data_IF_075247858676
#
_entry.id   IF_075247858676
#
_cell.length_a   1.000
_cell.length_b   1.000
_cell.length_c   1.000
_cell.angle_alpha   90.00
_cell.angle_beta   90.00
_cell.angle_gamma   90.00
#
_symmetry.space_group_name_H-M   'P 1'
#
loop_
_entity.id
_entity.type
_entity.pdbx_description
1 polymer ?
#
# COMPACT_ATOMS: atom_id res chain seq x y z
N UNK A 1 34.24 -52.96 54.49
CA UNK A 1 34.06 -53.39 53.13
C UNK A 1 32.90 -54.37 53.16
N UNK A 2 32.02 -54.41 52.53
CA UNK A 2 30.63 -55.15 51.19
C UNK A 2 30.04 -54.35 50.87
N UNK A 3 30.48 -55.02 49.52
CA UNK A 3 29.54 -55.22 48.47
C UNK A 3 28.60 -54.84 47.84
N UNK A 4 28.84 -53.85 47.11
CA UNK A 4 27.62 -53.10 46.35
C UNK A 4 27.68 -53.63 45.32
N UNK A 5 26.59 -55.02 45.16
CA UNK A 5 26.77 -55.56 43.61
C UNK A 5 25.37 -56.27 43.77
N UNK A 6 24.30 -55.58 43.18
CA UNK A 6 23.47 -56.14 42.77
C UNK A 6 22.12 -55.73 42.69
N UNK A 7 22.16 -54.27 41.76
CA UNK A 7 20.56 -54.01 41.30
C UNK A 7 20.86 -53.36 39.77
N UNK A 8 20.87 -54.34 38.85
CA UNK A 8 21.24 -53.72 37.67
C UNK A 8 20.76 -54.92 36.41
N UNK A 9 19.67 -55.52 36.72
CA UNK A 9 18.66 -56.60 35.77
C UNK A 9 17.65 -56.47 35.75
N UNK A 10 16.88 -55.59 35.55
CA UNK A 10 15.08 -55.07 35.81
C UNK A 10 14.82 -54.62 34.66
N UNK A 11 15.70 -54.01 33.43
CA UNK A 11 14.97 -52.56 33.06
C UNK A 11 14.96 -53.06 31.26
N UNK A 12 15.39 -53.85 30.63
CA UNK A 12 15.47 -53.78 29.42
C UNK A 12 14.64 -55.22 28.63
N UNK A 13 13.25 -55.06 29.29
CA UNK A 13 12.25 -55.90 28.49
C UNK A 13 11.02 -55.11 28.22
N UNK A 14 10.84 -54.08 28.88
CA UNK A 14 10.01 -53.76 28.65
C UNK A 14 9.35 -52.53 27.16
N UNK A 15 10.27 -52.11 26.53
CA UNK A 15 10.30 -51.70 25.04
C UNK A 15 9.88 -52.28 24.22
N UNK A 16 9.94 -53.15 24.27
CA UNK A 16 10.22 -54.40 23.44
C UNK A 16 8.12 -54.37 22.96
N UNK A 17 8.13 -54.95 24.32
CA UNK A 17 6.30 -55.22 23.94
C UNK A 17 5.41 -53.76 23.72
N UNK A 18 5.54 -53.10 24.00
CA UNK A 18 4.96 -51.47 22.92
C UNK A 18 5.13 -51.54 21.98
N UNK A 19 6.84 -51.60 21.24
CA UNK A 19 6.72 -51.59 19.88
C UNK A 19 5.79 -52.46 19.36
N UNK A 20 5.32 -53.65 19.44
CA UNK A 20 4.83 -54.92 19.17
C UNK A 20 3.28 -54.20 19.13
N UNK A 21 2.95 -53.99 19.68
CA UNK A 21 1.52 -53.17 19.89
C UNK A 21 0.89 -52.35 19.02
N UNK A 22 2.21 -51.14 18.76
CA UNK A 22 1.82 -49.98 17.81
C UNK A 22 2.03 -50.73 16.51
N UNK A 23 2.53 -51.91 16.13
CA UNK A 23 2.86 -52.41 14.87
C UNK A 23 1.74 -53.25 14.68
N UNK A 24 0.67 -53.40 15.22
CA UNK A 24 -0.68 -54.43 15.18
C UNK A 24 -1.58 -53.49 14.75
N UNK A 25 -1.39 -52.25 15.57
CA UNK A 25 -2.46 -51.32 15.41
C UNK A 25 -2.55 -50.33 13.92
N UNK A 26 -1.25 -50.57 13.21
CA UNK A 26 -1.19 -49.70 12.05
C UNK A 26 -1.48 -50.33 10.97
N UNK A 27 -1.34 -51.71 11.18
CA UNK A 27 -1.98 -52.85 10.09
C UNK A 27 -2.92 -53.19 10.19
N UNK A 28 -4.05 -53.53 11.21
CA UNK A 28 -5.89 -53.13 10.99
C UNK A 28 -6.20 -52.24 10.24
N UNK A 29 -5.74 -51.06 10.45
CA UNK A 29 -6.33 -49.73 9.67
C UNK A 29 -6.03 -49.73 7.90
N UNK A 30 -5.44 -50.44 7.51
CA UNK A 30 -4.85 -50.61 5.98
C UNK A 30 -6.01 -51.45 5.04
N UNK A 31 -6.98 -51.91 5.47
CA UNK A 31 -7.69 -52.62 4.52
C UNK A 31 -9.45 -52.41 4.68
N UNK A 32 -9.96 -51.25 4.52
CA UNK A 32 -11.05 -50.60 3.89
C UNK A 32 -10.76 -49.36 2.89
N UNK A 33 -10.80 -49.44 2.25
CA UNK A 33 -10.65 -48.31 0.95
C UNK A 33 -11.93 -49.22 -0.16
N UNK A 34 -13.33 -48.98 0.55
CA UNK A 34 -14.26 -49.21 -0.35
C UNK A 34 -14.59 -48.31 -1.27
N UNK A 35 -14.63 -48.77 -2.33
CA UNK A 35 -15.53 -47.76 -3.42
C UNK A 35 -16.08 -46.97 -3.05
N UNK A 36 -16.58 -45.32 -3.42
CA UNK A 36 -18.09 -45.23 -3.04
C UNK A 36 -19.03 -45.55 -4.18
N UNK A 37 -19.61 -46.54 -4.29
CA UNK A 37 -21.26 -46.80 -5.21
C UNK A 37 -22.06 -46.19 -5.10
N UNK A 38 -22.53 -45.13 -6.05
CA UNK A 38 -23.82 -44.42 -6.02
C UNK A 38 -24.88 -44.99 -4.93
N UNK A 39 -24.87 -44.36 -4.27
CA UNK A 39 -26.33 -44.87 -3.71
C UNK A 39 -27.71 -44.79 -4.62
N UNK A 40 -28.26 -45.76 -5.51
CA UNK A 40 -29.22 -46.49 -6.10
C UNK A 40 -30.64 -45.63 -4.95
N UNK A 41 -31.10 -44.66 -4.83
CA UNK A 41 -32.50 -44.90 -4.23
C UNK A 41 -32.98 -45.74 -4.37
N UNK A 42 -33.20 -46.50 -3.36
CA UNK A 42 -34.36 -47.75 -3.78
C UNK A 42 -35.57 -46.75 -3.74
N UNK A 43 -36.56 -46.91 -4.36
CA UNK A 43 -37.87 -46.21 -4.62
C UNK A 43 -38.70 -47.17 -3.94
N UNK A 44 -39.31 -47.41 -2.23
CA UNK A 44 -39.92 -48.30 -2.02
C UNK A 44 -41.79 -48.14 -2.65
N UNK A 45 -42.08 -48.78 -2.65
CA UNK A 45 -43.40 -49.49 -3.28
C UNK A 45 -43.90 -48.59 -2.81
N UNK A 46 -45.03 -47.76 -2.66
CA UNK A 46 -46.23 -47.25 -1.80
C UNK A 46 -47.39 -47.61 -2.40
N UNK A 47 -48.01 -48.37 -0.98
CA UNK A 47 -49.43 -48.17 -0.87
C UNK A 47 -50.31 -47.71 -1.70
N UNK A 48 -50.14 -46.27 -2.28
CA UNK A 48 -50.80 -45.58 -3.61
C UNK A 48 -50.20 -45.94 -4.72
N UNK A 49 -49.46 -46.45 -5.06
CA UNK A 49 -48.94 -46.88 -6.86
C UNK A 49 -49.62 -48.68 -7.10
N UNK A 50 -50.37 -49.09 -6.10
CA UNK A 50 -50.86 -50.51 -6.25
C UNK A 50 -52.93 -50.07 -6.12
N UNK A 51 -53.15 -48.76 -6.04
CA UNK A 51 -54.62 -48.54 -5.68
C UNK A 51 -55.28 -47.68 -6.56
N UNK A 52 -53.63 -47.04 -7.68
CA UNK A 52 -53.98 -45.83 -8.79
C UNK A 52 -53.31 -46.79 -9.50
N UNK A 53 -53.55 -46.85 -10.65
CA UNK A 53 -52.76 -47.34 -11.75
C UNK A 53 -52.58 -46.03 -12.46
N UNK A 54 -51.47 -45.63 -12.82
CA UNK A 54 -51.15 -44.41 -13.61
C UNK A 54 -51.62 -44.93 -15.12
N UNK A 55 -52.10 -44.33 -16.06
CA UNK A 55 -52.49 -44.32 -17.12
C UNK A 55 -51.13 -43.96 -18.12
N UNK A 56 -50.68 -45.23 -18.66
CA UNK A 56 -49.64 -45.21 -19.55
C UNK A 56 -49.72 -44.45 -20.71
N UNK A 57 -49.48 -42.85 -20.43
CA UNK A 57 -49.35 -41.46 -22.10
C UNK A 57 -47.86 -42.36 -22.25
N UNK A 58 -48.56 -42.22 -23.49
CA UNK A 58 -47.43 -42.68 -24.98
C UNK A 58 -46.41 -41.64 -24.73
N UNK A 59 -45.21 -42.08 -24.14
CA UNK A 59 -43.73 -41.30 -24.55
C UNK A 59 -43.28 -41.02 -25.95
N UNK A 60 -43.56 -40.13 -26.54
CA UNK A 60 -43.21 -39.54 -27.87
C UNK A 60 -41.45 -39.60 -27.58
N UNK A 61 -40.85 -39.94 -28.27
CA UNK A 61 -38.92 -39.77 -27.96
C UNK A 61 -38.79 -38.43 -28.18
N UNK A 62 -37.74 -38.08 -26.82
CA UNK A 62 -37.14 -37.10 -26.81
C UNK A 62 -37.12 -35.83 -28.02
N UNK A 63 -37.50 -35.17 -28.18
CA UNK A 63 -36.99 -34.22 -29.16
C UNK A 63 -34.96 -33.43 -28.38
N UNK A 64 -34.19 -33.80 -28.99
CA UNK A 64 -32.76 -33.23 -29.46
C UNK A 64 -32.95 -31.61 -28.59
N UNK A 65 -33.15 -30.92 -27.77
CA UNK A 65 -33.21 -29.82 -27.47
C UNK A 65 -31.36 -29.33 -27.68
N UNK A 66 -31.46 -29.23 -28.50
CA UNK A 66 -29.99 -28.38 -28.78
C UNK A 66 -30.02 -27.63 -27.12
N UNK A 67 -28.44 -27.26 -26.33
CA UNK A 67 -28.43 -26.62 -25.48
C UNK A 67 -28.33 -24.75 -25.85
N UNK A 68 -29.30 -24.36 -25.31
CA UNK A 68 -29.18 -22.95 -26.24
C UNK A 68 -28.12 -22.41 -25.25
N UNK A 69 -27.28 -21.94 -26.49
CA UNK A 69 -25.92 -21.13 -25.85
C UNK A 69 -26.58 -20.11 -25.08
N UNK A 70 -25.63 -20.55 -23.72
CA UNK A 70 -25.94 -19.88 -22.26
C UNK A 70 -25.39 -18.08 -23.04
N UNK A 71 -26.27 -16.84 -22.55
CA UNK A 71 -25.67 -15.73 -22.71
C UNK A 71 -24.40 -15.86 -22.56
N UNK A 72 -23.39 -15.25 -23.26
CA UNK A 72 -21.83 -14.63 -23.31
C UNK A 72 -22.39 -13.21 -22.21
N UNK A 73 -22.05 -13.94 -21.00
CA UNK A 73 -21.93 -12.32 -19.73
C UNK A 73 -21.08 -11.31 -20.44
N UNK A 74 -21.99 -9.85 -21.39
CA UNK A 74 -21.13 -9.18 -21.52
C UNK A 74 -19.94 -8.50 -20.27
N UNK A 75 -18.86 -8.59 -20.89
CA UNK A 75 -17.70 -8.36 -20.28
C UNK A 75 -17.76 -6.59 -19.77
N UNK A 76 -18.01 -6.45 -18.94
CA UNK A 76 -18.08 -4.86 -18.57
C UNK A 76 -16.38 -4.59 -19.06
N UNK A 77 -16.98 -3.20 -19.95
CA UNK A 77 -15.94 -2.48 -20.61
C UNK A 77 -14.22 -2.57 -19.23
N UNK A 78 -13.74 -2.99 -19.99
CA UNK A 78 -12.21 -2.64 -19.16
C UNK A 78 -11.82 -1.26 -19.23
N UNK A 79 -11.69 -0.60 -17.89
CA UNK A 79 -11.19 1.06 -18.15
C UNK A 79 -9.47 0.88 -19.15
N UNK A 80 -9.98 2.48 -19.57
CA UNK A 80 -9.13 2.36 -20.52
C UNK A 80 -7.61 2.26 -19.74
N UNK A 81 -6.74 1.10 -20.01
CA UNK A 81 -5.29 1.31 -20.01
C UNK A 81 -4.42 2.48 -19.67
N UNK A 82 -4.61 2.91 -18.49
CA UNK A 82 -3.28 3.78 -17.82
C UNK A 82 -2.07 3.80 -18.84
N UNK A 83 -2.03 4.93 -19.45
CA UNK A 83 -0.78 5.24 -20.71
C UNK A 83 0.63 4.76 -19.95
N UNK A 84 0.92 3.31 -20.42
CA UNK A 84 2.45 3.33 -20.00
C UNK A 84 3.22 4.14 -20.06
N UNK A 85 3.87 4.56 -18.69
CA UNK A 85 4.78 5.34 -18.58
C UNK A 85 6.46 4.33 -19.69
N UNK A 86 6.78 5.69 -20.09
CA UNK A 86 8.16 4.87 -21.03
C UNK A 86 9.07 4.18 -20.05
N UNK A 87 9.30 3.01 -19.92
CA UNK A 87 10.38 2.25 -18.86
C UNK A 87 11.89 3.29 -19.81
N UNK A 88 12.57 4.46 -18.81
CA UNK A 88 13.82 4.23 -19.36
C UNK A 88 15.05 3.63 -19.33
N UNK A 89 15.97 3.23 -19.76
CA UNK A 89 16.69 2.18 -19.32
C UNK A 89 17.55 2.58 -18.46
N UNK A 90 18.00 2.00 -17.05
CA UNK A 90 18.68 2.74 -15.75
C UNK A 90 20.08 2.64 -16.41
N UNK A 91 20.74 3.60 -16.14
CA UNK A 91 22.41 3.79 -15.95
C UNK A 91 23.01 3.22 -15.34
N UNK A 92 24.09 2.59 -15.38
CA UNK A 92 24.98 1.83 -14.87
C UNK A 92 25.50 2.28 -13.74
N UNK A 93 25.77 3.62 -13.41
CA UNK A 93 26.12 4.20 -11.75
C UNK A 93 24.16 4.11 -11.23
N UNK A 94 23.56 4.07 -11.68
CA UNK A 94 22.18 4.33 -10.95
C UNK A 94 22.00 3.61 -9.61
N UNK A 95 22.00 4.92 -8.99
CA UNK A 95 21.68 4.48 -6.84
C UNK A 95 20.70 3.44 -7.45
N UNK A 96 21.17 2.80 -6.26
CA UNK A 96 20.36 1.41 -5.89
C UNK A 96 19.43 1.77 -4.96
N UNK A 97 18.32 1.26 -4.38
CA UNK A 97 17.46 1.41 -3.45
C UNK A 97 17.27 0.07 -3.18
N UNK A 98 17.15 -0.04 -1.90
CA UNK A 98 16.96 -1.63 -1.73
C UNK A 98 15.69 -1.94 -0.52
N UNK A 99 14.74 -2.36 -1.12
CA UNK A 99 13.43 -2.62 -0.58
C UNK A 99 13.78 -4.35 0.08
N UNK A 100 13.60 -4.02 1.37
CA UNK A 100 13.66 -5.36 1.79
C UNK A 100 11.93 -5.36 2.68
N UNK A 101 11.75 -7.06 3.35
CA UNK A 101 10.42 -6.95 4.07
C UNK A 101 9.99 -8.23 3.55
N UNK A 102 8.32 -8.17 4.11
CA UNK A 102 7.74 -9.35 3.54
C UNK A 102 6.93 -8.70 2.07
N UNK A 103 5.56 -9.40 2.02
CA UNK A 103 4.73 -9.45 0.60
C UNK A 103 4.11 -7.74 0.31
N UNK A 104 4.40 -7.23 1.50
CA UNK A 104 4.02 -5.68 1.61
C UNK A 104 5.26 -4.39 0.94
N UNK A 105 6.30 -5.10 1.49
CA UNK A 105 7.83 -4.12 0.97
C UNK A 105 7.94 -5.02 -0.83
N UNK A 106 7.38 -5.66 -1.05
CA UNK A 106 7.72 -6.83 -2.54
C UNK A 106 6.27 -5.58 -3.67
N UNK A 107 5.66 -4.80 -2.90
CA UNK A 107 4.37 -4.28 -3.19
C UNK A 107 4.38 -2.92 -3.28
N UNK A 108 5.41 -2.20 -1.99
CA UNK A 108 6.27 -1.00 -1.81
C UNK A 108 7.07 -0.81 -3.16
N UNK A 109 7.69 -1.80 -3.28
CA UNK A 109 8.96 -1.90 -4.35
C UNK A 109 8.58 -1.65 -5.87
N UNK A 110 7.63 -2.58 -6.75
CA UNK A 110 6.31 -2.51 -7.39
C UNK A 110 5.93 -0.98 -7.71
N UNK A 111 5.50 -0.41 -6.68
CA UNK A 111 4.86 0.61 -6.71
C UNK A 111 6.05 1.72 -6.93
N UNK A 112 7.37 1.91 -6.43
CA UNK A 112 8.54 2.75 -6.44
C UNK A 112 9.20 2.56 -7.85
N UNK A 113 9.25 1.45 -8.32
CA UNK A 113 9.78 1.31 -10.02
C UNK A 113 8.87 1.73 -10.84
N UNK A 114 7.93 1.45 -10.61
CA UNK A 114 6.84 2.77 -11.28
C UNK A 114 6.74 4.11 -10.99
N UNK A 115 6.86 4.21 -10.04
CA UNK A 115 7.25 5.95 -9.67
C UNK A 115 8.92 6.46 -10.16
N UNK A 116 9.46 6.00 -10.49
CA UNK A 116 10.63 5.98 -10.67
C UNK A 116 11.06 5.45 -12.28
N UNK A 117 10.64 5.07 -12.90
CA UNK A 117 10.70 4.50 -14.17
C UNK A 117 11.18 5.64 -15.25
N UNK A 118 10.68 6.76 -15.57
CA UNK A 118 11.42 7.28 -15.64
C UNK A 118 12.50 7.91 -15.35
N UNK A 119 13.42 7.76 -14.38
CA UNK A 119 13.98 8.66 -13.86
C UNK A 119 15.49 6.63 -14.42
N UNK A 120 16.54 7.70 -15.39
CA UNK A 120 17.46 6.21 -15.22
C UNK A 120 18.37 6.17 -14.20
N UNK A 121 18.61 7.27 -13.10
CA UNK A 121 19.59 7.48 -12.08
C UNK A 121 19.36 6.58 -10.88
N UNK A 122 17.69 6.15 -10.77
CA UNK A 122 17.61 5.51 -9.51
C UNK A 122 16.81 4.00 -10.30
N UNK A 123 17.48 2.96 -9.44
CA UNK A 123 17.26 1.35 -9.64
C UNK A 123 16.36 1.05 -8.13
N UNK A 124 15.32 0.27 -7.99
CA UNK A 124 15.04 -0.25 -7.45
C UNK A 124 15.23 -1.88 -7.54
N UNK A 125 15.91 -2.53 -6.06
CA UNK A 125 15.88 -3.52 -5.96
C UNK A 125 15.05 -4.45 -4.89
N UNK A 126 14.17 -5.54 -4.98
CA UNK A 126 13.56 -5.78 -4.01
C UNK A 126 14.21 -6.97 -3.75
N UNK A 127 14.80 -7.49 -2.03
CA UNK A 127 14.78 -8.62 -1.32
C UNK A 127 13.77 -9.05 -0.34
N UNK A 128 12.16 -8.94 -1.03
CA UNK A 128 11.49 -9.79 0.13
C UNK A 128 11.01 -11.44 0.36
N UNK A 129 10.80 -11.48 1.45
CA UNK A 129 10.52 -12.57 1.83
C UNK A 129 9.24 -12.43 2.16
N UNK A 130 7.75 -13.04 1.48
CA UNK A 130 6.76 -12.93 1.64
C UNK A 130 5.97 -13.13 2.63
N UNK A 131 6.45 -14.42 3.55
CA UNK A 131 6.19 -14.97 4.95
C UNK A 131 6.90 -15.12 6.03
N UNK A 132 7.79 -13.53 5.71
CA UNK A 132 8.59 -13.53 6.85
C UNK A 132 8.10 -12.33 7.66
N UNK A 133 8.74 -12.22 8.96
CA UNK A 133 8.20 -11.24 10.15
C UNK A 133 9.37 -11.04 11.34
N UNK A 134 9.55 -10.74 12.40
CA UNK A 134 10.30 -10.73 13.56
C UNK A 134 9.67 -11.75 14.34
N UNK A 135 8.54 -12.24 14.23
CA UNK A 135 8.25 -13.43 15.26
C UNK A 135 8.88 -14.71 14.84
N UNK A 136 8.52 -14.58 13.69
CA UNK A 136 9.57 -16.24 12.38
C UNK A 136 10.90 -15.97 12.12
N UNK A 137 11.69 -15.66 12.94
CA UNK A 137 13.03 -15.27 12.75
C UNK A 137 13.64 -16.84 12.36
N UNK A 138 12.79 -17.98 12.65
CA UNK A 138 13.48 -19.10 12.05
C UNK A 138 13.02 -19.14 10.34
N UNK A 139 11.73 -19.04 9.77
CA UNK A 139 11.34 -18.45 8.44
C UNK A 139 12.69 -17.71 7.39
N UNK A 140 12.80 -16.56 8.47
CA UNK A 140 14.16 -15.67 7.56
C UNK A 140 14.73 -14.82 8.92
N UNK A 141 15.60 -14.53 9.00
CA UNK A 141 16.32 -13.97 9.87
C UNK A 141 16.83 -12.56 9.24
N UNK A 142 16.00 -11.47 9.51
CA UNK A 142 16.74 -10.27 8.39
C UNK A 142 17.25 -9.58 9.54
N UNK A 143 18.20 -9.23 11.23
CA UNK A 143 19.24 -8.88 11.80
C UNK A 143 20.40 -9.56 11.06
N UNK A 144 20.19 -10.97 10.84
CA UNK A 144 21.53 -11.55 10.51
C UNK A 144 21.80 -11.64 8.83
N UNK A 145 20.37 -11.29 8.05
CA UNK A 145 20.92 -10.96 6.51
C UNK A 145 21.18 -9.75 5.37
N UNK A 146 20.61 -8.57 6.70
CA UNK A 146 20.70 -7.38 6.05
C UNK A 146 22.23 -6.92 5.79
N UNK A 147 23.58 -7.26 6.44
CA UNK A 147 24.06 -6.67 6.31
C UNK A 147 24.96 -7.30 4.65
N UNK A 148 24.53 -9.09 4.99
CA UNK A 148 25.51 -9.46 3.38
C UNK A 148 24.50 -8.67 2.41
N UNK A 149 22.72 -8.40 2.46
CA UNK A 149 22.56 -8.17 1.31
C UNK A 149 22.41 -6.39 0.81
N UNK A 150 23.19 -5.92 1.54
CA UNK A 150 23.96 -4.52 1.97
C UNK A 150 25.11 -4.94 0.94
N UNK A 151 26.02 -5.68 1.58
CA UNK A 151 27.54 -5.50 0.54
C UNK A 151 27.01 -6.04 -0.43
N UNK A 152 26.34 -7.17 -0.71
CA UNK A 152 25.89 -7.59 -1.99
C UNK A 152 25.48 -6.34 -3.38
N UNK A 153 24.48 -5.59 -2.64
CA UNK A 153 23.87 -4.70 -3.65
C UNK A 153 24.19 -3.04 -3.64
N UNK A 154 25.28 -3.13 -2.50
CA UNK A 154 25.91 -2.03 -2.30
C UNK A 154 24.74 -0.52 -2.34
N UNK A 155 23.32 -0.46 -1.94
CA UNK A 155 22.44 0.58 -2.34
C UNK A 155 22.62 2.10 -1.52
N UNK A 156 22.41 2.83 -2.18
CA UNK A 156 22.64 4.11 -2.10
C UNK A 156 21.63 4.12 -0.62
N UNK A 157 20.23 3.38 -0.27
CA UNK A 157 19.26 4.14 0.51
C UNK A 157 18.72 2.36 0.92
N UNK A 158 17.99 2.20 2.22
CA UNK A 158 17.54 0.83 2.05
C UNK A 158 15.96 1.19 2.90
N UNK A 159 14.92 0.58 2.35
CA UNK A 159 13.66 0.84 2.97
C UNK A 159 13.39 -0.66 3.35
N UNK A 160 12.66 -0.34 4.69
CA UNK A 160 12.05 -1.77 5.11
C UNK A 160 10.57 -1.35 5.24
N UNK A 161 9.74 -2.65 4.92
CA UNK A 161 8.36 -2.86 5.13
C UNK A 161 8.49 -4.34 5.72
N UNK A 162 8.47 -4.56 6.66
CA UNK A 162 7.80 -5.71 7.58
C UNK A 162 6.91 -5.82 8.81
N UNK A 163 6.37 -6.64 9.25
CA UNK A 163 5.30 -7.37 10.07
C UNK A 163 4.36 -7.47 9.93
N UNK A 164 3.46 -7.60 8.62
CA UNK A 164 2.49 -7.85 8.45
C UNK A 164 1.92 -9.55 9.19
N UNK A 165 3.07 -10.07 8.95
CA UNK A 165 2.91 -11.44 9.32
C UNK A 165 2.99 -11.96 11.08
N UNK A 166 3.04 -10.78 11.66
CA UNK A 166 3.54 -10.85 12.99
C UNK A 166 2.78 -11.08 14.10
N UNK A 167 1.20 -11.12 13.91
CA UNK A 167 0.22 -11.25 14.53
C UNK A 167 0.07 -12.89 15.54
N UNK A 168 1.43 -13.45 15.98
CA UNK A 168 1.50 -14.80 16.16
C UNK A 168 2.11 -15.16 17.72
N UNK A 169 1.59 -15.98 17.84
CA UNK A 169 2.34 -16.32 19.17
C UNK A 169 3.89 -16.64 18.93
N UNK A 170 4.93 -15.71 19.80
CA UNK A 170 6.18 -16.36 19.79
C UNK A 170 6.98 -16.99 21.01
N UNK A 171 7.83 -17.38 20.76
CA UNK A 171 8.70 -18.51 22.11
C UNK A 171 9.50 -17.42 22.79
N UNK A 172 8.86 -17.08 23.78
CA UNK A 172 10.07 -16.11 24.52
C UNK A 172 10.51 -17.18 25.77
N UNK A 173 11.81 -17.15 25.96
CA UNK A 173 12.41 -18.13 26.45
C UNK A 173 11.61 -19.72 26.46
N UNK A 174 11.22 -20.31 27.87
CA UNK A 174 10.18 -21.98 27.51
C UNK A 174 9.21 -21.69 27.58
N UNK A 175 8.24 -20.24 27.13
CA UNK A 175 7.11 -19.81 27.15
C UNK A 175 6.39 -19.26 25.95
N UNK A 176 5.21 -19.84 25.40
CA UNK A 176 4.83 -19.32 24.06
C UNK A 176 3.98 -18.33 24.85
N UNK A 177 4.04 -17.15 24.41
CA UNK A 177 3.52 -15.70 24.45
C UNK A 177 2.52 -14.64 23.17
N UNK A 178 1.05 -14.65 24.20
CA UNK A 178 0.62 -14.64 23.21
C UNK A 178 0.98 -12.84 22.18
N UNK A 179 0.50 -12.61 21.14
CA UNK A 179 0.61 -11.01 20.82
C UNK A 179 0.18 -9.65 21.89
N UNK A 180 1.33 -9.29 21.83
CA UNK A 180 0.60 -7.67 22.31
C UNK A 180 0.95 -8.23 24.40
N UNK A 181 1.05 -9.69 24.48
CA UNK A 181 1.35 -9.95 26.14
C UNK A 181 2.72 -9.02 26.52
N UNK A 182 2.74 -8.53 27.31
CA UNK A 182 4.48 -7.43 27.64
C UNK A 182 5.67 -8.48 27.56
N UNK A 183 5.72 -9.71 27.45
CA UNK A 183 7.03 -10.27 27.60
C UNK A 183 7.43 -10.76 26.12
N UNK A 184 6.06 -10.50 25.27
CA UNK A 184 5.95 -10.52 23.78
C UNK A 184 6.50 -9.50 23.01
N UNK A 185 5.78 -8.48 23.55
CA UNK A 185 6.07 -7.22 23.37
C UNK A 185 7.49 -6.56 23.51
N UNK A 186 8.07 -6.68 24.44
CA UNK A 186 9.64 -6.69 24.76
C UNK A 186 10.18 -7.44 23.92
N UNK A 187 10.13 -8.53 24.25
CA UNK A 187 11.02 -9.43 22.80
C UNK A 187 10.52 -8.93 21.74
N UNK A 188 9.47 -8.76 20.98
CA UNK A 188 9.25 -7.94 19.66
C UNK A 188 10.41 -6.67 19.60
N UNK A 189 10.09 -5.75 20.53
CA UNK A 189 10.53 -4.54 20.67
C UNK A 189 12.41 -5.12 20.65
N UNK A 190 12.85 -6.22 21.16
CA UNK A 190 14.28 -6.27 20.84
C UNK A 190 14.62 -6.74 19.44
N UNK A 191 13.92 -7.70 18.95
CA UNK A 191 14.17 -8.05 17.61
C UNK A 191 13.93 -6.93 16.68
N UNK A 192 13.15 -6.21 16.78
CA UNK A 192 13.36 -4.71 16.01
C UNK A 192 13.96 -4.20 16.23
N UNK A 193 14.68 -3.91 17.01
CA UNK A 193 15.65 -2.50 17.28
C UNK A 193 17.25 -3.72 16.86
N UNK A 194 17.17 -4.91 17.16
CA UNK A 194 18.68 -5.82 16.57
C UNK A 194 18.47 -5.33 14.96
N UNK A 195 17.32 -5.52 13.79
CA UNK A 195 17.20 -4.96 12.95
C UNK A 195 17.67 -3.37 12.65
N UNK A 196 17.10 -2.87 13.09
CA UNK A 196 17.98 -1.16 13.54
C UNK A 196 18.88 -1.11 13.70
N UNK A 197 19.69 -1.73 14.42
CA UNK A 197 20.82 -1.70 14.68
C UNK A 197 21.90 -2.13 13.49
N UNK A 198 21.53 -3.43 12.98
CA UNK A 198 22.51 -4.18 12.09
C UNK A 198 21.93 -3.03 10.70
N UNK A 199 21.26 -2.26 10.78
CA UNK A 199 21.03 -0.73 9.70
C UNK A 199 22.10 -0.12 9.76
N UNK A 200 21.92 0.42 11.32
CA UNK A 200 23.22 1.36 11.84
C UNK A 200 24.25 1.34 11.65
N UNK A 201 24.99 -0.13 11.63
CA UNK A 201 26.14 -0.31 11.89
C UNK A 201 26.60 0.10 10.25
N UNK A 202 25.83 -0.52 9.54
CA UNK A 202 26.14 -0.05 7.73
C UNK A 202 26.30 1.20 7.52
N UNK A 203 25.95 2.17 8.61
CA UNK A 203 26.19 3.40 7.76
C UNK A 203 25.36 3.97 6.52
N UNK A 204 24.55 3.00 6.17
CA UNK A 204 23.34 2.95 4.85
C UNK A 204 22.45 3.86 5.44
N UNK A 205 22.08 4.97 4.86
CA UNK A 205 20.90 5.45 5.06
C UNK A 205 19.64 4.81 5.07
N UNK A 206 18.49 4.76 5.90
CA UNK A 206 17.25 3.56 5.92
C UNK A 206 15.90 4.67 6.03
N UNK A 207 15.11 3.77 5.86
CA UNK A 207 13.54 4.13 5.76
C UNK A 207 12.90 3.35 6.42
N UNK A 208 12.09 3.56 7.59
CA UNK A 208 11.10 2.47 7.90
C UNK A 208 10.15 2.72 7.83
N UNK A 209 9.22 2.33 6.55
CA UNK A 209 7.74 2.58 6.19
C UNK A 209 6.20 1.32 6.97
N UNK A 210 5.98 2.33 7.97
CA UNK A 210 5.13 1.76 8.61
C UNK A 210 4.11 0.81 8.03
N UNK A 211 3.27 0.10 8.45
CA UNK A 211 2.25 -0.88 8.00
C UNK A 211 1.17 0.00 7.78
N UNK A 212 0.30 -0.26 6.70
CA UNK A 212 -1.29 0.49 6.46
C UNK A 212 -2.46 -0.62 7.48
N UNK A 213 -3.28 0.10 7.27
CA UNK A 213 -4.39 -0.37 8.04
C UNK A 213 -4.98 -1.81 6.83
N UNK A 214 -5.75 -2.47 7.32
CA UNK A 214 -6.42 -3.70 7.18
C UNK A 214 -7.75 -3.88 7.28
N UNK A 215 -8.42 -4.86 6.63
CA UNK A 215 -9.69 -4.96 6.43
C UNK A 215 -10.69 -5.76 7.65
N UNK A 216 -9.24 -6.42 9.25
CA UNK A 216 -9.51 -6.87 9.98
C UNK A 216 -9.39 -5.83 11.17
N UNK A 217 -10.09 -5.28 12.42
CA UNK A 217 -10.18 -4.31 12.97
C UNK A 217 -9.26 -4.58 14.06
N UNK A 218 -8.71 -5.84 14.77
CA UNK A 218 -8.14 -6.34 15.58
C UNK A 218 -6.74 -6.41 14.70
N UNK A 219 -6.70 -6.47 13.64
CA UNK A 219 -5.38 -6.12 13.05
C UNK A 219 -4.96 -5.13 12.68
N UNK A 220 -5.65 -4.19 13.04
CA UNK A 220 -5.61 -2.46 12.56
C UNK A 220 -5.00 -1.80 13.77
N UNK A 221 -5.36 -2.21 15.50
CA UNK A 221 -4.79 -1.93 16.65
C UNK A 221 -3.20 -2.53 16.60
N UNK A 222 -3.53 -3.85 16.29
CA UNK A 222 -1.68 -4.83 16.36
C UNK A 222 -0.87 -3.62 15.46
N UNK A 223 -1.36 -3.33 14.07
CA UNK A 223 -0.30 -2.94 13.12
C UNK A 223 -0.20 -1.42 13.56
N UNK A 224 -1.07 -0.52 14.15
CA UNK A 224 -1.00 0.46 14.94
C UNK A 224 0.01 0.49 16.00
N UNK A 225 0.21 -0.03 17.23
CA UNK A 225 1.11 -0.71 17.96
C UNK A 225 1.99 -1.20 17.46
N UNK A 226 2.37 -1.76 16.36
CA UNK A 226 3.79 -2.07 15.45
C UNK A 226 4.16 -0.69 15.04
N UNK A 227 3.58 0.18 14.22
CA UNK A 227 3.78 1.33 13.99
C UNK A 227 4.99 1.78 14.95
N UNK A 228 4.40 2.44 16.15
CA UNK A 228 4.96 3.05 17.47
C UNK A 228 6.40 2.40 17.64
N UNK A 229 6.11 1.03 17.43
CA UNK A 229 7.84 0.44 18.00
C UNK A 229 8.19 0.53 16.74
N UNK A 230 7.99 0.52 15.00
CA UNK A 230 9.07 0.55 14.28
C UNK A 230 9.33 2.38 14.34
N UNK A 231 8.46 3.64 14.52
CA UNK A 231 8.81 4.70 14.39
C UNK A 231 9.96 4.91 15.97
N UNK A 232 9.65 4.31 16.68
CA UNK A 232 10.85 4.59 18.32
C UNK A 232 12.45 3.50 17.58
N UNK A 233 12.42 2.44 17.30
CA UNK A 233 13.53 1.86 16.54
C UNK A 233 13.91 2.58 15.35
N UNK A 234 13.04 3.41 14.56
CA UNK A 234 13.74 3.88 13.47
C UNK A 234 14.55 4.85 13.52
N UNK A 235 13.81 6.28 14.61
CA UNK A 235 14.46 6.87 15.02
C UNK A 235 16.02 6.62 15.94
N UNK A 236 15.57 5.41 16.85
CA UNK A 236 16.83 5.41 17.56
C UNK A 236 18.00 5.07 17.48
N UNK A 237 18.05 4.40 16.10
CA UNK A 237 18.77 4.06 15.15
C UNK A 237 18.96 4.46 13.98
N UNK A 238 18.92 5.80 13.73
CA UNK A 238 19.27 6.96 12.74
C UNK A 238 18.66 6.75 11.60
N UNK A 239 17.49 6.20 11.27
CA UNK A 239 16.79 6.29 10.06
C UNK A 239 15.49 7.38 10.46
N UNK A 240 14.85 7.05 9.19
CA UNK A 240 13.60 7.72 9.40
C UNK A 240 12.33 6.85 9.13
N UNK A 241 11.41 7.49 9.75
CA UNK A 241 9.94 6.60 9.80
C UNK A 241 8.86 7.02 8.75
N UNK A 242 8.03 6.44 7.99
CA UNK A 242 7.32 6.87 6.67
C UNK A 242 6.13 6.21 7.16
N UNK A 243 4.96 7.14 6.93
CA UNK A 243 4.21 6.72 8.39
C UNK A 243 2.63 6.82 7.07
N UNK A 244 2.47 5.85 6.58
CA UNK A 244 1.52 5.27 5.47
C UNK A 244 0.13 4.90 5.57
N UNK A 245 -0.38 5.48 7.06
CA UNK A 245 -2.07 4.86 7.46
C UNK A 245 -2.98 5.77 6.88
N UNK A 246 -2.53 7.02 7.14
CA UNK A 246 -3.73 8.39 6.54
C UNK A 246 -4.12 7.45 4.78
N UNK A 247 -3.14 7.12 4.30
CA UNK A 247 -3.55 6.53 3.04
C UNK A 247 -4.16 5.27 3.04
N UNK A 248 -4.74 4.68 3.50
CA UNK A 248 -5.78 3.55 3.56
C UNK A 248 -6.97 3.57 4.58
N UNK A 249 -7.23 4.74 5.22
CA UNK A 249 -8.38 5.07 6.20
C UNK A 249 -9.34 6.23 5.94
N UNK A 250 -10.55 6.07 6.32
CA UNK A 250 -11.47 7.48 6.39
C UNK A 250 -10.87 8.47 7.41
N UNK A 251 -11.32 9.64 7.27
CA UNK A 251 -11.55 10.34 8.31
C UNK A 251 -12.05 9.84 9.67
N UNK A 252 -12.31 9.10 10.00
CA UNK A 252 -12.48 8.16 11.31
C UNK A 252 -11.42 7.79 11.55
N UNK A 253 -10.37 7.13 10.43
CA UNK A 253 -9.50 6.21 10.75
C UNK A 253 -9.91 4.61 10.66
N UNK A 254 -11.04 4.62 10.28
CA UNK A 254 -11.60 3.10 9.89
C UNK A 254 -10.85 3.10 8.01
N UNK A 255 -10.71 1.60 8.29
CA UNK A 255 -10.04 0.94 7.06
C UNK A 255 -11.27 1.14 6.04
N UNK A 256 -10.74 1.37 4.79
CA UNK A 256 -11.26 1.64 3.47
C UNK A 256 -10.46 0.85 2.16
N UNK A 257 -11.39 0.28 1.30
CA UNK A 257 -11.26 -0.51 0.23
C UNK A 257 -10.63 0.43 -0.80
N UNK A 258 -11.50 1.69 -1.08
CA UNK A 258 -11.24 2.36 -2.11
C UNK A 258 -11.14 3.53 -1.72
N UNK A 259 -10.12 4.80 -2.06
CA UNK A 259 -10.00 5.86 -1.93
C UNK A 259 -9.29 6.91 -2.99
N UNK A 260 -8.87 8.13 -2.55
CA UNK A 260 -7.86 8.72 -3.94
C UNK A 260 -6.73 8.18 -3.74
N UNK A 261 -6.37 8.16 -5.18
CA UNK A 261 -4.98 7.85 -5.44
C UNK A 261 -4.12 9.22 -5.58
N UNK A 262 -2.80 8.88 -6.60
CA UNK A 262 -1.99 9.95 -6.28
C UNK A 262 -2.32 11.21 -6.40
N UNK A 263 -3.11 11.24 -7.17
CA UNK A 263 -4.16 12.07 -8.37
C UNK A 263 -5.42 12.66 -7.47
N UNK A 264 -5.71 11.89 -6.60
CA UNK A 264 -7.22 12.37 -5.97
C UNK A 264 -8.23 11.99 -6.77
N UNK A 265 -8.06 10.65 -7.22
CA UNK A 265 -8.85 10.26 -8.60
C UNK A 265 -9.56 8.95 -7.20
N UNK A 266 -10.80 8.48 -7.68
CA UNK A 266 -11.26 7.59 -6.27
C UNK A 266 -10.88 6.11 -6.97
N UNK A 267 -10.12 5.32 -6.47
CA UNK A 267 -9.82 4.10 -7.12
C UNK A 267 -9.67 2.34 -6.05
N UNK A 268 -9.53 1.61 -6.31
CA UNK A 268 -9.54 0.62 -5.51
C UNK A 268 -8.33 0.74 -4.78
N UNK A 269 -7.47 0.26 -3.32
CA UNK A 269 -6.51 0.42 -3.01
C UNK A 269 -6.44 -0.73 -2.48
N UNK A 270 -7.20 -1.77 -2.28
CA UNK A 270 -7.21 -2.71 -1.20
C UNK A 270 -8.00 -3.78 -2.56
N UNK A 271 -7.22 -5.34 -2.20
CA UNK A 271 -7.91 -6.37 -2.69
C UNK A 271 -9.42 -6.49 -1.67
N UNK A 272 -10.13 -7.99 -1.84
CA UNK A 272 -11.12 -7.94 -1.60
C UNK A 272 -11.19 -8.86 -0.02
N UNK A 273 -9.79 -9.58 0.36
CA UNK A 273 -9.17 -10.22 1.12
C UNK A 273 -9.01 -8.87 1.72
N UNK A 274 -9.49 -7.52 1.36
CA UNK A 274 -9.11 -7.01 2.77
C UNK A 274 -7.20 -6.50 3.12
N UNK A 275 -6.26 -7.56 3.08
CA UNK A 275 -5.00 -7.67 2.65
C UNK A 275 -3.92 -7.21 1.55
N UNK A 276 -4.32 -7.49 1.22
CA UNK A 276 -3.49 -7.33 -0.06
C UNK A 276 -3.31 -6.14 -0.89
N UNK A 277 -2.89 -5.32 -1.08
CA UNK A 277 -2.91 -3.72 -1.90
C UNK A 277 -2.86 -4.18 -3.94
N UNK A 278 -3.53 -3.37 -4.25
CA UNK A 278 -3.98 -3.48 -6.20
C UNK A 278 -2.88 -2.13 -6.34
N UNK A 279 -2.57 -2.70 -7.71
CA UNK A 279 -1.60 -1.98 -8.32
C UNK A 279 -1.51 -0.38 -8.06
N UNK A 280 -2.88 0.43 -7.75
CA UNK A 280 -3.27 1.96 -7.24
C UNK A 280 -2.71 1.91 -5.69
N UNK A 281 -3.00 0.43 -5.47
CA UNK A 281 -2.31 0.93 -3.41
C UNK A 281 -1.07 0.44 -3.48
N UNK A 282 -0.51 -0.25 -4.31
CA UNK A 282 1.14 -0.11 -4.17
C UNK A 282 1.85 0.92 -4.85
N UNK A 283 1.31 2.04 -5.88
CA UNK A 283 1.78 2.85 -6.00
C UNK A 283 1.54 4.23 -5.29
N UNK A 284 0.46 3.94 -4.16
CA UNK A 284 0.15 5.02 -2.96
C UNK A 284 0.98 5.02 -1.91
N UNK A 285 1.30 3.32 -1.51
CA UNK A 285 2.68 3.14 -0.76
C UNK A 285 3.98 4.10 -1.17
N UNK A 286 3.99 3.76 -2.33
CA UNK A 286 5.14 4.56 -2.79
C UNK A 286 5.42 6.42 -2.60
N UNK A 287 3.72 7.03 -3.10
CA UNK A 287 3.66 7.97 -2.62
C UNK A 287 4.37 8.78 -1.16
N UNK A 288 4.05 8.02 -0.44
CA UNK A 288 4.26 8.42 0.65
C UNK A 288 6.21 8.08 0.82
N UNK A 289 6.86 7.24 0.07
CA UNK A 289 8.10 6.92 0.29
C UNK A 289 8.80 7.93 -0.59
N UNK A 290 8.18 8.24 -1.53
CA UNK A 290 8.80 9.07 -2.66
C UNK A 290 9.92 10.75 -2.18
N UNK A 291 9.18 11.05 -0.98
CA UNK A 291 9.59 12.83 -0.63
C UNK A 291 10.34 12.42 0.09
N UNK A 292 10.75 11.86 1.07
CA UNK A 292 11.90 11.20 2.06
C UNK A 292 12.76 10.34 1.07
N UNK A 293 12.76 9.63 0.44
CA UNK A 293 13.76 9.11 -0.76
C UNK A 293 14.06 9.80 -1.28
N UNK A 294 13.53 10.71 -1.93
CA UNK A 294 13.92 11.85 -2.82
C UNK A 294 15.14 12.65 -2.22
N UNK A 295 14.90 13.27 -1.11
CA UNK A 295 16.07 13.39 -0.38
C UNK A 295 16.97 13.30 0.36
N UNK A 296 17.11 11.97 0.66
CA UNK A 296 18.15 10.99 0.84
C UNK A 296 19.03 10.75 -0.31
N UNK A 297 18.35 10.54 -1.59
CA UNK A 297 18.97 10.56 -3.04
C UNK A 297 19.77 12.02 -3.47
N UNK A 298 19.01 12.95 -2.86
CA UNK A 298 19.74 14.26 -3.47
C UNK A 298 18.48 14.69 -4.42
N UNK A 299 17.77 13.93 -5.23
CA UNK A 299 16.68 14.40 -6.31
C UNK A 299 16.18 15.28 -5.74
N UNK A 300 15.40 16.14 -7.04
CA UNK A 300 14.36 16.95 -7.19
C UNK A 300 12.72 16.15 -7.03
N UNK A 301 12.23 16.29 -6.03
CA UNK A 301 11.15 16.03 -5.53
C UNK A 301 9.77 15.29 -7.14
N UNK A 302 9.50 14.06 -6.91
CA UNK A 302 8.71 13.52 -8.01
C UNK A 302 7.15 14.72 -7.99
N UNK A 303 7.32 15.06 -9.17
CA UNK A 303 6.06 15.93 -9.54
C UNK A 303 6.63 17.27 -9.18
N UNK A 304 7.54 17.79 -8.80
CA UNK A 304 8.35 18.89 -8.63
C UNK A 304 8.63 19.50 -10.05
N UNK A 305 8.00 19.94 -10.27
CA UNK A 305 8.02 20.87 -11.74
C UNK A 305 9.72 21.76 -12.05
N UNK A 306 10.13 20.59 -12.98
CA UNK A 306 11.79 21.13 -12.84
C UNK A 306 11.58 22.03 -13.91
N UNK A 307 11.13 23.56 -13.30
CA UNK A 307 11.21 24.94 -14.54
C UNK A 307 12.86 24.22 -14.92
N UNK A 308 12.49 24.09 -16.41
CA UNK A 308 13.83 24.13 -16.87
C UNK A 308 14.40 25.27 -16.69
N UNK A 309 15.57 25.52 -15.88
CA UNK A 309 16.51 26.56 -15.94
C UNK A 309 16.83 27.35 -17.31
N UNK A 310 16.18 28.22 -17.55
CA UNK A 310 16.82 29.58 -18.59
C UNK A 310 18.26 29.62 -18.29
N UNK A 311 18.78 29.45 -19.47
CA UNK A 311 20.49 30.13 -18.36
C UNK A 311 20.52 31.51 -17.87
N UNK A 312 21.04 31.13 -16.38
CA UNK A 312 20.77 32.42 -15.62
C UNK A 312 20.91 34.08 -16.57
N UNK A 313 19.58 34.53 -16.15
CA UNK A 313 19.74 35.84 -16.25
C UNK A 313 20.36 36.39 -14.47
N UNK A 314 21.06 37.51 -14.97
CA UNK A 314 21.87 37.80 -13.61
C UNK A 314 20.93 38.11 -12.45
N UNK A 315 21.59 37.61 -11.18
CA UNK A 315 20.46 37.42 -9.93
C UNK A 315 19.80 39.16 -10.33
N UNK A 316 18.22 39.05 -10.13
CA UNK A 316 17.63 40.11 -9.71
C UNK A 316 18.01 40.20 -8.12
N UNK A 317 18.80 41.16 -7.58
CA UNK A 317 18.98 41.09 -6.20
C UNK A 317 17.11 41.74 -5.51
N UNK A 318 16.51 40.53 -4.94
CA UNK A 318 15.22 40.85 -4.83
C UNK A 318 15.78 41.46 -2.99
N UNK A 319 15.50 42.96 -2.98
CA UNK A 319 16.04 43.69 -1.39
C UNK A 319 15.23 42.63 -0.68
N UNK A 320 15.06 41.97 0.39
CA UNK A 320 14.84 40.70 1.25
C UNK A 320 14.87 42.08 2.21
N UNK A 321 13.81 42.42 2.72
CA UNK A 321 13.60 43.24 3.75
C UNK A 321 14.27 42.37 5.47
N UNK A 322 14.71 42.64 6.36
CA UNK A 322 15.42 41.73 6.72
C UNK A 322 14.33 41.22 8.10
N UNK A 323 14.38 40.31 8.36
CA UNK A 323 13.50 39.21 9.20
C UNK A 323 12.92 40.24 10.33
N UNK A 324 11.55 40.46 10.80
CA UNK A 324 11.28 41.75 11.64
C UNK A 324 10.96 41.06 12.79
N UNK A 325 11.10 41.40 13.94
CA UNK A 325 11.05 40.59 15.57
C UNK A 325 9.94 40.98 15.84
N UNK A 326 8.82 40.19 15.60
CA UNK A 326 7.06 40.28 16.35
C UNK A 326 7.35 41.07 17.91
N UNK A 327 8.17 41.64 18.60
CA UNK A 327 8.37 42.11 19.44
C UNK A 327 8.94 43.73 19.72
N UNK A 328 8.87 44.16 18.17
CA UNK A 328 9.55 45.43 18.65
C UNK A 328 8.70 46.82 18.33
N UNK A 329 8.88 47.38 19.22
CA UNK A 329 7.90 48.75 20.02
C UNK A 329 7.50 49.79 18.67
N UNK A 330 8.54 49.78 17.79
CA UNK A 330 8.39 50.45 16.40
C UNK A 330 7.73 50.10 15.51
N UNK A 331 6.77 48.83 16.02
CA UNK A 331 5.45 48.69 14.99
C UNK A 331 4.23 48.73 15.79
N UNK A 332 4.00 49.30 16.81
CA UNK A 332 3.28 49.27 17.94
C UNK A 332 1.94 50.62 17.37
N UNK A 333 2.73 51.73 16.49
CA UNK A 333 2.10 53.04 16.36
C UNK A 333 1.34 53.07 14.85
N UNK A 334 1.71 51.96 13.89
CA UNK A 334 0.89 51.80 12.70
C UNK A 334 -0.23 51.31 12.45
N UNK A 335 -1.25 51.79 11.55
CA UNK A 335 -2.22 50.72 11.03
C UNK A 335 -1.88 50.31 10.21
N UNK A 336 -0.88 49.64 9.41
CA UNK A 336 -0.90 49.11 8.48
C UNK A 336 -0.43 47.53 8.80
N UNK A 337 -1.21 46.79 8.22
CA UNK A 337 -1.01 44.85 8.35
C UNK A 337 0.63 44.70 7.69
N UNK A 338 0.81 43.51 8.55
CA UNK A 338 2.16 43.07 7.77
C UNK A 338 1.55 42.63 6.73
N UNK A 339 2.42 42.52 5.41
CA UNK A 339 1.96 42.63 4.19
C UNK A 339 1.46 43.07 3.13
N UNK A 340 1.13 44.28 3.12
CA UNK A 340 0.79 45.32 2.70
C UNK A 340 1.60 45.82 2.14
N UNK A 341 2.06 45.16 1.26
CA UNK A 341 2.67 46.36 0.06
C UNK A 341 1.77 47.15 0.02
N UNK A 342 2.47 48.71 -0.36
CA UNK A 342 1.60 49.99 -0.91
C UNK A 342 1.13 49.62 -2.03
N UNK A 343 -0.10 49.86 -1.96
CA UNK A 343 -1.17 49.64 -3.63
C UNK A 343 -0.27 50.29 -4.32
N UNK A 344 0.30 49.90 -5.47
CA UNK A 344 0.78 50.88 -6.74
C UNK A 344 -0.36 51.16 -7.01
N UNK A 345 -0.22 52.70 -7.24
CA UNK A 345 -1.41 53.79 -7.48
C UNK A 345 -2.51 53.30 -7.98
N UNK A 346 -3.52 52.79 -7.28
CA UNK A 346 -4.80 52.14 -8.22
C UNK A 346 -4.93 53.22 -9.23
N UNK A 347 -5.49 52.03 -10.26
CA UNK A 347 -5.68 52.67 -11.79
C UNK A 347 -7.52 52.87 -11.62
N UNK A 348 -7.73 53.72 -10.71
CA UNK A 348 -9.49 54.05 -10.89
C UNK A 348 -10.39 53.49 -12.16
N UNK A 349 -9.81 52.90 -13.43
CA UNK A 349 -10.19 52.31 -14.55
C UNK A 349 -10.63 50.86 -14.54
N UNK A 350 -9.65 50.40 -13.75
CA UNK A 350 -9.43 48.77 -13.41
C UNK A 350 -10.88 48.13 -13.04
N UNK A 351 -11.61 47.36 -13.46
CA UNK A 351 -12.66 46.54 -12.84
C UNK A 351 -12.31 46.04 -11.44
N UNK A 352 -11.55 45.19 -11.32
CA UNK A 352 -11.58 45.27 -10.03
C UNK A 352 -11.00 46.02 -9.00
N UNK A 353 -10.43 47.05 -9.15
CA UNK A 353 -10.87 48.54 -8.15
C UNK A 353 -11.95 49.09 -8.03
N UNK A 354 -12.93 49.13 -8.62
CA UNK A 354 -13.93 49.60 -8.91
C UNK A 354 -14.69 48.53 -7.77
N UNK A 355 -14.76 47.34 -7.80
CA UNK A 355 -15.52 46.56 -6.68
C UNK A 355 -14.44 47.07 -5.03
N UNK A 356 -13.57 47.43 -5.43
CA UNK A 356 -13.14 47.24 -3.79
C UNK A 356 -13.09 49.03 -3.19
N UNK A 357 -13.40 49.86 -4.16
CA UNK A 357 -13.13 51.09 -3.56
C UNK A 357 -15.07 51.54 -4.16
N UNK A 358 -15.40 51.22 -4.77
CA UNK A 358 -16.76 51.58 -4.70
C UNK A 358 -18.11 50.46 -4.25
N UNK A 359 -17.75 49.03 -3.98
CA UNK A 359 -18.61 48.15 -3.72
C UNK A 359 -19.39 47.17 -4.99
N UNK A 360 -19.28 47.95 -6.58
CA UNK A 360 -20.31 47.84 -7.60
C UNK A 360 -18.98 46.66 -8.39
N UNK A 361 -19.61 45.23 -8.31
CA UNK A 361 -19.11 44.65 -9.03
C UNK A 361 -19.09 44.76 -10.75
N UNK A 362 -18.09 44.42 -11.25
CA UNK A 362 -18.43 44.64 -13.09
C UNK A 362 -19.44 44.08 -13.69
N UNK A 363 -20.01 44.49 -14.52
CA UNK A 363 -21.23 44.00 -15.40
C UNK A 363 -20.82 42.45 -16.23
N UNK A 364 -21.28 41.57 -15.61
CA UNK A 364 -20.98 39.82 -16.59
C UNK A 364 -21.15 40.39 -17.67
N UNK A 365 -20.10 39.56 -18.30
CA UNK A 365 -20.02 39.30 -20.45
C UNK A 365 -20.76 38.13 -20.27
N UNK A 366 -21.88 38.31 -21.44
CA UNK A 366 -22.79 37.41 -21.63
C UNK A 366 -21.82 35.91 -21.92
N UNK A 367 -22.34 34.71 -21.17
CA UNK A 367 -22.43 33.08 -21.45
C UNK A 367 -20.88 33.20 -20.60
N UNK A 368 -20.65 33.84 -19.63
CA UNK A 368 -19.78 33.60 -18.40
C UNK A 368 -20.24 32.92 -17.56
N UNK A 369 -19.64 32.35 -16.13
CA UNK A 369 -20.16 31.23 -15.34
C UNK A 369 -20.65 32.20 -14.28
N UNK A 370 -20.47 33.88 -14.08
CA UNK A 370 -20.89 34.71 -12.93
C UNK A 370 -22.18 35.31 -14.21
N UNK A 371 -22.23 34.64 -15.25
CA UNK A 371 -23.91 35.94 -15.82
C UNK A 371 -25.05 35.26 -15.33
N UNK A 372 -25.82 35.57 -14.34
CA UNK A 372 -27.06 35.11 -13.59
C UNK A 372 -28.08 35.62 -14.19
N UNK A 373 -28.08 36.37 -15.34
CA UNK A 373 -29.30 37.18 -16.25
C UNK A 373 -30.42 36.07 -16.81
N UNK A 374 -31.33 35.87 -16.22
CA UNK A 374 -32.27 35.16 -16.90
C UNK A 374 -33.55 36.14 -17.57
N UNK A 375 -34.35 35.55 -19.23
CA UNK A 375 -33.50 34.78 -19.75
C UNK A 375 -32.41 35.34 -20.33
N UNK A 376 -31.29 34.00 -20.32
CA UNK A 376 -30.15 34.13 -21.22
C UNK A 376 -29.74 34.88 -22.08
N UNK A 377 -29.08 36.17 -22.53
CA UNK A 377 -29.34 36.75 -23.19
C UNK A 377 -28.60 35.90 -24.88
N UNK A 378 -29.04 35.84 -26.03
CA UNK A 378 -28.72 34.84 -27.08
C UNK A 378 -26.81 35.56 -27.13
N UNK A 379 -26.06 34.72 -27.24
CA UNK A 379 -24.56 34.65 -27.80
C UNK A 379 -24.60 35.21 -29.03
N UNK A 380 -23.68 36.01 -29.61
CA UNK A 380 -23.96 36.99 -31.23
C UNK A 380 -23.18 35.41 -31.63
N UNK A 381 -23.44 34.84 -32.52
CA UNK A 381 -22.71 34.06 -33.35
C UNK A 381 -21.69 34.23 -33.97
N UNK A 382 -20.85 33.87 -34.11
CA UNK A 382 -18.95 34.11 -34.77
C UNK A 382 -19.77 33.64 -35.70
N UNK A 383 -19.14 35.47 -36.86
CA UNK A 383 -19.15 34.99 -38.12
C UNK A 383 -17.80 34.47 -38.61
N UNK A 384 -18.63 33.33 -40.05
CA UNK A 384 -17.02 32.69 -40.56
C UNK A 384 -16.36 34.12 -41.28
N UNK A 385 -14.98 33.56 -41.13
CA UNK A 385 -14.22 34.68 -41.85
C UNK A 385 -14.36 34.44 -43.34
N UNK A 386 -14.89 34.96 -43.78
CA UNK A 386 -14.96 34.85 -45.32
C UNK A 386 -12.94 34.86 -46.15
N UNK A 387 -12.86 34.03 -46.27
CA UNK A 387 -11.69 33.68 -47.12
C UNK A 387 -11.62 34.63 -48.55
N UNK A 388 -10.71 35.96 -47.91
CA UNK A 388 -10.28 36.54 -49.09
C UNK A 388 -9.96 35.83 -50.38
N UNK A 389 -10.44 36.17 -51.55
CA UNK A 389 -9.65 35.96 -52.65
C UNK A 389 -9.10 36.12 -53.36
N UNK A 390 -7.93 35.00 -54.19
CA UNK A 390 -7.18 34.97 -54.79
C UNK A 390 -7.42 35.28 -56.46
N UNK A 391 -6.76 36.06 -56.84
CA UNK A 391 -6.86 36.62 -58.02
C UNK A 391 -5.14 36.50 -58.86
N UNK A 392 -5.66 35.62 -59.94
CA UNK A 392 -4.53 35.69 -61.30
C UNK A 392 -3.57 35.01 -60.96
#
# INVERSE_FOLDING_TARGET
MVSVARIRQGIRRAPILILALAVLVVTAAGVFHAPAFAQEESRGWSLRDLLFPRRSERIEPPVEVQPRPKPKKKSKPRPPAEPETPIVEKTNDARVVLVVGDFLASGLAEGLDTAFADNPAVRIVARSNGSSGFVRDDVYNWPAQIKSLIETEKPAVVIVMLGSNDRQQMKVGEVREQPRSENWTKEYERRTDALGKALQETKVPFLWVGMPAFGVSKMNSDMLAFNDIYHSVAQSNGGEFVDVWDGFVDENGAFVTSGPDINGQPVRLRSDDGINVTKAGKRKLAFYTEKPLAKILGLAAPGSITTVSKPAAAPIIVDRTAPMLLGDPALDGGTELLGAAQPARADPNLPGEKLILEGKAPAASPGRADDFSWPPKPTAAAQPDTAAGVNQ
#
